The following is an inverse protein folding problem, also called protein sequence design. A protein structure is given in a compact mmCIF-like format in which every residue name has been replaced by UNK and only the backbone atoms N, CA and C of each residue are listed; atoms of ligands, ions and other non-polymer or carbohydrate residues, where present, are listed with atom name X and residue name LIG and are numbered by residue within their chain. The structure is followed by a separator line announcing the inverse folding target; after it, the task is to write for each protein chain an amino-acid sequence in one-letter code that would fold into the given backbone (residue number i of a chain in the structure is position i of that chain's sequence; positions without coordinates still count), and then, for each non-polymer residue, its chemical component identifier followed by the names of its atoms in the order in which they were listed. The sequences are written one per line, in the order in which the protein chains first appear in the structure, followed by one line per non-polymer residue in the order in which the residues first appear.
data_IF_363584599931
#
_entry.id   IF_363584599931
#
_cell.length_a   1.000
_cell.length_b   1.000
_cell.length_c   1.000
_cell.angle_alpha   90.00
_cell.angle_beta   90.00
_cell.angle_gamma   90.00
#
_symmetry.space_group_name_H-M   'P 1'
#
loop_
_entity.id
_entity.type
_entity.pdbx_description
1 polymer ?
#
# COMPACT_ATOMS: atom_id res chain seq x y z
N UNK A 1 12.35 22.16 15.65
CA UNK A 1 12.25 20.79 15.54
C UNK A 1 10.68 20.04 14.87
N UNK A 2 10.80 18.96 15.12
CA UNK A 2 9.76 18.37 14.35
C UNK A 2 8.61 18.21 15.66
N UNK A 3 7.07 18.50 15.16
CA UNK A 3 6.16 18.09 16.25
C UNK A 3 5.85 16.88 16.56
N UNK A 4 6.05 16.14 15.92
CA UNK A 4 6.23 14.76 16.35
C UNK A 4 7.35 13.71 15.66
N UNK A 5 7.99 12.82 16.81
CA UNK A 5 9.01 12.01 16.45
C UNK A 5 8.47 10.79 16.58
N UNK A 6 7.19 10.62 16.33
CA UNK A 6 6.92 9.11 16.08
C UNK A 6 6.84 8.59 15.01
N UNK A 7 7.38 7.28 14.57
CA UNK A 7 7.82 6.58 13.50
C UNK A 7 7.75 5.02 13.56
N UNK A 8 7.10 4.51 12.55
CA UNK A 8 6.84 3.11 12.84
C UNK A 8 8.03 2.12 11.73
N UNK A 9 9.22 1.70 12.46
CA UNK A 9 10.23 1.69 12.54
C UNK A 9 10.90 0.36 11.77
N UNK A 10 11.52 0.74 10.43
CA UNK A 10 11.58 -0.24 9.55
C UNK A 10 12.86 -0.67 9.12
N UNK A 11 13.60 -1.95 9.55
CA UNK A 11 14.90 -2.13 9.22
C UNK A 11 15.49 -2.24 7.93
N UNK A 12 16.71 -1.41 7.78
CA UNK A 12 17.07 -1.39 6.46
C UNK A 12 17.99 -2.83 5.80
N UNK A 13 17.38 -3.18 4.59
CA UNK A 13 17.32 -4.77 4.55
C UNK A 13 19.18 -4.85 4.09
N UNK A 14 20.25 -5.58 4.57
CA UNK A 14 21.63 -5.96 3.68
C UNK A 14 21.37 -6.71 2.53
N UNK A 15 21.67 -6.07 1.02
CA UNK A 15 21.61 -6.44 -0.40
C UNK A 15 22.44 -7.25 -0.73
N UNK A 16 23.65 -7.12 0.24
CA UNK A 16 24.83 -7.34 -0.45
C UNK A 16 24.81 -9.14 -0.44
N UNK A 17 24.33 -9.84 0.40
CA UNK A 17 24.33 -11.10 0.21
C UNK A 17 23.06 -12.05 -1.37
N UNK A 18 22.25 -10.81 -1.95
CA UNK A 18 21.83 -11.52 -2.87
C UNK A 18 22.10 -9.99 -4.53
N UNK A 19 22.57 -9.18 -4.01
CA UNK A 19 22.55 -8.28 -5.15
C UNK A 19 24.61 -7.92 -5.34
N UNK A 20 24.84 -7.48 -6.30
CA UNK A 20 26.03 -7.70 -6.63
C UNK A 20 26.02 -5.80 -6.63
N UNK A 21 27.48 -5.13 -6.27
CA UNK A 21 27.82 -3.43 -6.38
C UNK A 21 26.73 -2.71 -7.11
N UNK A 22 26.81 -3.49 -8.58
CA UNK A 22 26.61 -2.50 -10.01
C UNK A 22 24.93 -2.72 -9.56
N UNK A 23 24.36 -3.59 -9.05
CA UNK A 23 23.13 -4.02 -9.21
C UNK A 23 22.34 -3.18 -8.28
N UNK A 24 23.00 -2.88 -7.11
CA UNK A 24 22.92 -1.74 -5.85
C UNK A 24 22.98 -0.15 -6.01
N UNK A 25 24.02 -0.13 -7.23
CA UNK A 25 24.24 1.52 -6.60
C UNK A 25 23.15 2.24 -8.08
N UNK A 26 22.47 2.01 -8.24
CA UNK A 26 21.11 3.01 -7.98
C UNK A 26 20.01 2.99 -7.75
N UNK A 27 20.17 2.33 -6.35
CA UNK A 27 18.85 2.11 -5.47
C UNK A 27 19.21 2.57 -4.01
N UNK A 28 18.39 3.38 -3.43
CA UNK A 28 17.57 3.83 -2.45
C UNK A 28 16.88 3.30 -1.51
N UNK A 29 16.26 3.86 -0.38
CA UNK A 29 15.46 3.18 0.22
C UNK A 29 14.27 2.29 -0.24
N UNK A 30 13.56 2.99 -1.45
CA UNK A 30 11.85 2.66 -1.39
C UNK A 30 12.84 1.23 -2.20
N UNK A 31 14.17 1.32 -3.19
CA UNK A 31 13.89 0.28 -4.20
C UNK A 31 14.55 -0.74 -3.30
N UNK A 32 15.19 -0.43 -2.43
CA UNK A 32 15.39 -1.97 -0.93
C UNK A 32 14.89 -2.68 -0.65
N UNK A 33 13.85 -1.91 -0.16
CA UNK A 33 12.83 -2.61 0.41
C UNK A 33 11.66 -3.55 -0.65
N UNK A 34 11.17 -3.02 -1.72
CA UNK A 34 10.93 -3.27 -2.66
C UNK A 34 11.93 -4.44 -3.31
N UNK A 35 12.78 -4.36 -3.57
CA UNK A 35 13.53 -5.77 -3.63
C UNK A 35 13.28 -6.55 -2.99
N UNK A 36 13.64 -6.52 -1.70
CA UNK A 36 13.52 -7.54 -0.77
C UNK A 36 11.88 -8.26 -0.49
N UNK A 37 10.89 -7.22 -0.39
CA UNK A 37 9.15 -8.10 -1.01
C UNK A 37 9.11 -8.72 -2.09
N UNK A 38 9.30 -8.03 -3.03
CA UNK A 38 9.61 -8.72 -4.45
C UNK A 38 10.76 -10.09 -4.57
N UNK A 39 11.59 -10.00 -3.70
CA UNK A 39 12.51 -11.42 -3.92
C UNK A 39 11.47 -12.61 -2.84
N UNK A 40 10.31 -12.03 -1.82
CA UNK A 40 9.79 -13.16 -1.22
C UNK A 40 8.62 -13.37 -2.37
N UNK A 41 8.19 -12.22 -2.54
CA UNK A 41 6.94 -12.76 -3.35
C UNK A 41 7.13 -13.35 -4.71
N UNK A 42 8.27 -13.40 -5.77
CA UNK A 42 8.31 -14.39 -6.05
C UNK A 42 8.95 -15.54 -6.11
N UNK A 43 9.80 -16.01 -4.57
CA UNK A 43 9.72 -16.95 -4.13
C UNK A 43 8.43 -17.85 -3.60
N UNK A 44 7.60 -17.26 -3.20
CA UNK A 44 6.11 -17.40 -3.24
C UNK A 44 5.36 -17.86 -4.35
N UNK A 45 5.32 -17.23 -4.94
CA UNK A 45 4.77 -17.49 -6.76
C UNK A 45 5.56 -18.52 -7.30
N UNK A 46 6.64 -19.00 -6.74
CA UNK A 46 7.42 -20.05 -7.79
C UNK A 46 7.99 -19.58 -9.41
N UNK A 47 8.11 -18.08 -9.36
CA UNK A 47 8.94 -17.34 -10.20
C UNK A 47 10.47 -17.70 -10.72
N UNK A 48 11.23 -17.80 -11.47
CA UNK A 48 12.83 -17.83 -11.56
C UNK A 48 13.12 -16.51 -12.29
N UNK A 49 14.27 -15.94 -12.27
CA UNK A 49 14.65 -15.08 -13.41
C UNK A 49 14.61 -16.01 -14.69
N UNK A 50 15.00 -16.93 -15.05
CA UNK A 50 14.98 -17.50 -16.64
C UNK A 50 13.38 -17.76 -17.53
N UNK A 51 12.15 -17.82 -16.27
CA UNK A 51 10.93 -17.94 -16.38
C UNK A 51 10.67 -16.27 -16.83
N UNK A 52 10.74 -15.48 -16.27
CA UNK A 52 10.55 -13.66 -16.44
C UNK A 52 11.26 -13.48 -17.42
N UNK A 53 12.79 -13.76 -17.85
CA UNK A 53 13.38 -13.35 -18.97
C UNK A 53 12.89 -13.87 -20.63
N UNK A 54 11.81 -15.36 -19.89
CA UNK A 54 11.26 -15.84 -21.33
C UNK A 54 9.75 -16.04 -21.47
N UNK A 55 8.80 -14.89 -20.55
CA UNK A 55 7.59 -14.62 -20.28
C UNK A 55 7.62 -13.03 -20.15
N UNK A 56 6.75 -12.79 -21.09
CA UNK A 56 6.32 -11.18 -20.67
C UNK A 56 5.53 -10.77 -19.47
N UNK A 57 6.12 -10.20 -18.24
CA UNK A 57 6.06 -9.82 -17.34
C UNK A 57 6.12 -7.98 -17.06
N UNK A 58 4.72 -7.66 -16.35
CA UNK A 58 4.78 -6.48 -16.19
C UNK A 58 5.36 -5.72 -15.04
N UNK A 59 5.68 -4.45 -14.89
CA UNK A 59 5.79 -3.64 -13.06
C UNK A 59 5.04 -2.94 -13.18
N UNK A 60 4.03 -2.32 -12.21
CA UNK A 60 3.17 -1.40 -11.88
C UNK A 60 3.33 -1.32 -10.52
N UNK A 61 4.32 -0.31 -10.09
CA UNK A 61 4.52 -0.18 -8.63
C UNK A 61 4.07 1.53 -7.77
N UNK A 62 3.38 2.03 -6.66
CA UNK A 62 3.74 3.11 -5.97
C UNK A 62 4.53 3.33 -5.25
N UNK A 63 4.91 4.64 -5.84
CA UNK A 63 6.33 5.10 -5.03
C UNK A 63 6.11 6.97 -5.06
N UNK A 64 5.98 8.03 -4.46
CA UNK A 64 5.67 8.73 -4.46
C UNK A 64 6.68 10.13 -4.34
N UNK A 65 7.76 9.44 -3.17
CA UNK A 65 8.77 10.31 -2.84
C UNK A 65 9.68 9.81 -2.68
N UNK A 66 10.79 10.08 -3.32
CA UNK A 66 13.11 9.87 -3.31
C UNK A 66 13.23 10.78 -2.72
N UNK A 67 12.76 11.66 -1.44
CA UNK A 67 12.50 12.64 -0.79
C UNK A 67 14.34 12.88 -0.42
N UNK A 68 14.85 11.57 0.65
CA UNK A 68 16.16 11.52 1.35
C UNK A 68 17.46 11.33 0.10
N UNK A 69 17.43 10.69 -1.16
CA UNK A 69 18.14 10.61 -2.30
C UNK A 69 18.69 11.89 -3.14
N UNK A 70 17.20 13.00 -3.41
CA UNK A 70 17.32 13.87 -4.04
C UNK A 70 17.99 14.73 -2.88
N UNK A 71 17.82 15.00 -1.54
CA UNK A 71 18.44 15.76 -0.60
C UNK A 71 19.84 15.67 -0.55
N UNK A 72 20.34 14.18 -0.43
CA UNK A 72 21.73 13.76 -0.40
C UNK A 72 22.15 14.41 -1.39
N UNK A 73 21.97 14.66 -2.69
CA UNK A 73 22.52 14.71 -3.89
C UNK A 73 22.90 15.96 -3.96
N UNK A 74 21.41 16.88 -3.68
CA UNK A 74 21.84 18.71 -3.32
C UNK A 74 22.51 18.91 -2.40
N UNK A 75 22.74 18.00 -1.08
CA UNK A 75 23.71 18.63 -0.60
C UNK A 75 25.11 18.86 -0.67
N UNK A 76 25.22 17.50 -1.65
CA UNK A 76 26.92 17.07 -1.81
C UNK A 76 27.15 18.31 -3.15
N UNK A 77 26.19 18.67 -3.89
CA UNK A 77 26.56 20.11 -5.05
C UNK A 77 26.25 21.17 -4.07
N UNK A 78 25.66 21.50 -2.77
CA UNK A 78 25.86 22.85 -2.11
C UNK A 78 26.90 22.62 -0.94
N UNK A 79 27.72 21.38 -0.92
CA UNK A 79 28.86 21.78 -0.80
C UNK A 79 30.01 21.94 -1.05
N UNK A 80 30.09 21.43 -2.34
CA UNK A 80 31.09 21.09 -3.26
C UNK A 80 31.41 22.25 -3.88
N UNK A 81 29.96 23.12 -4.75
CA UNK A 81 30.06 23.69 -5.62
C UNK A 81 30.26 23.35 -7.00
N UNK A 82 30.11 21.66 -7.20
CA UNK A 82 30.60 21.01 -8.42
C UNK A 82 29.90 19.81 -8.23
N UNK A 83 29.54 19.80 -9.57
CA UNK A 83 28.91 17.45 -9.63
C UNK A 83 29.93 16.60 -9.62
N UNK A 84 31.22 16.66 -9.67
CA UNK A 84 32.49 15.65 -9.88
C UNK A 84 32.03 14.57 -8.46
N UNK A 85 31.79 14.55 -7.72
CA UNK A 85 30.87 14.12 -6.73
C UNK A 85 29.84 13.15 -6.75
N UNK A 86 28.87 13.48 -7.14
CA UNK A 86 28.03 12.68 -7.63
C UNK A 86 28.13 11.53 -8.07
N UNK A 87 27.52 10.36 -7.86
CA UNK A 87 27.94 9.07 -8.16
C UNK A 87 27.14 8.74 -9.25
N UNK A 88 27.87 8.19 -10.64
CA UNK A 88 27.08 7.77 -11.27
C UNK A 88 25.24 7.14 -11.45
N UNK A 89 24.97 6.53 -9.64
CA UNK A 89 23.96 5.97 -9.25
C UNK A 89 22.82 6.77 -8.99
N UNK A 90 23.72 8.26 -8.65
CA UNK A 90 22.54 9.20 -7.59
C UNK A 90 21.52 9.54 -9.04
N UNK A 91 20.95 9.92 -10.08
CA UNK A 91 20.56 10.10 -10.95
C UNK A 91 19.07 8.80 -11.35
N UNK A 92 19.52 7.71 -10.73
CA UNK A 92 18.47 6.40 -10.76
C UNK A 92 18.27 6.37 -9.38
N UNK A 93 18.32 6.88 -7.92
CA UNK A 93 18.08 6.74 -6.78
C UNK A 93 17.00 8.52 -6.71
N UNK A 94 17.11 9.21 -7.50
CA UNK A 94 16.60 10.26 -7.26
C UNK A 94 15.32 10.40 -8.34
N UNK A 95 14.69 9.29 -8.85
CA UNK A 95 13.58 9.38 -9.79
C UNK A 95 12.47 8.33 -9.20
N UNK A 96 11.30 8.78 -9.13
CA UNK A 96 10.19 8.67 -8.73
C UNK A 96 10.09 6.66 -9.01
N UNK A 97 10.36 6.21 -9.96
CA UNK A 97 10.57 5.04 -10.58
C UNK A 97 11.60 4.49 -10.35
N UNK A 98 12.82 4.73 -9.62
CA UNK A 98 13.52 3.83 -9.28
C UNK A 98 13.25 2.60 -8.42
N UNK A 99 12.45 2.08 -8.45
CA UNK A 99 11.72 1.16 -7.49
C UNK A 99 11.21 -0.30 -9.30
N UNK A 100 10.65 0.92 -9.96
CA UNK A 100 10.60 0.03 -11.33
C UNK A 100 11.39 -0.31 -12.14
N UNK A 101 12.49 0.52 -12.29
CA UNK A 101 13.62 0.72 -13.21
C UNK A 101 15.03 -0.60 -12.43
N UNK A 102 14.98 -0.85 -11.29
CA UNK A 102 16.17 -1.51 -10.48
C UNK A 102 15.19 -2.95 -10.72
N UNK A 103 14.04 -2.78 -10.44
CA UNK A 103 13.71 -4.36 -10.29
C UNK A 103 13.25 -5.24 -11.48
N UNK A 104 12.57 -3.82 -12.57
CA UNK A 104 12.98 -4.46 -14.04
C UNK A 104 13.96 -4.78 -14.55
N UNK A 105 15.14 -4.36 -14.20
CA UNK A 105 16.31 -4.67 -14.73
C UNK A 105 17.16 -6.13 -13.86
N UNK A 106 16.74 -6.01 -12.51
CA UNK A 106 17.00 -7.12 -12.24
C UNK A 106 16.03 -8.23 -12.38
N UNK A 107 15.40 -8.29 -12.40
CA UNK A 107 14.11 -9.61 -12.43
C UNK A 107 13.99 -9.91 -13.91
N UNK A 108 14.31 -8.73 -14.86
CA UNK A 108 14.53 -8.88 -16.51
C UNK A 108 12.83 -8.73 -17.35
N UNK A 109 12.19 -7.81 -16.45
CA UNK A 109 10.57 -7.45 -16.90
C UNK A 109 10.91 -7.13 -18.00
N UNK A 110 9.83 -7.41 -19.01
CA UNK A 110 9.87 -6.74 -20.28
C UNK A 110 8.55 -6.37 -21.03
N UNK A 111 7.72 -6.37 -19.63
CA UNK A 111 6.20 -5.95 -19.59
C UNK A 111 5.76 -4.38 -19.96
N UNK A 112 4.74 -4.11 -19.41
CA UNK A 112 4.88 -2.34 -19.23
C UNK A 112 5.90 -2.23 -17.24
N UNK A 113 6.34 -1.54 -18.03
CA UNK A 113 7.21 -0.58 -16.52
C UNK A 113 6.74 0.77 -16.39
N UNK A 114 5.94 0.68 -15.61
CA UNK A 114 5.60 2.29 -14.75
C UNK A 114 5.80 2.26 -13.21
N UNK A 115 5.58 3.38 -12.90
CA UNK A 115 5.48 3.76 -11.56
C UNK A 115 4.12 5.01 -11.61
N UNK A 116 3.72 4.57 -10.50
CA UNK A 116 2.19 5.59 -10.10
C UNK A 116 2.72 6.36 -9.10
N UNK A 117 2.13 7.64 -8.87
CA UNK A 117 1.56 8.30 -8.03
C UNK A 117 0.67 8.65 -7.96
N UNK A 118 -0.33 8.36 -6.83
CA UNK A 118 -2.18 8.60 -6.10
C UNK A 118 -2.10 8.47 -4.25
N UNK A 119 -0.76 9.38 -4.34
CA UNK A 119 -0.72 9.28 -2.97
C UNK A 119 -0.61 8.27 -1.52
N UNK A 120 -1.36 8.18 -0.54
CA UNK A 120 -1.54 7.04 -0.01
C UNK A 120 -2.22 5.74 -0.60
N UNK A 121 -3.17 6.11 -1.93
CA UNK A 121 -3.61 5.14 -2.67
C UNK A 121 -2.50 4.59 -3.95
N UNK A 122 -1.48 4.79 -3.99
CA UNK A 122 -0.48 4.70 -4.85
C UNK A 122 -0.42 3.03 -5.40
N UNK A 123 -0.18 1.82 -3.93
CA UNK A 123 0.31 0.65 -3.99
C UNK A 123 -1.12 0.42 -4.51
N UNK A 124 -2.41 0.78 -3.86
CA UNK A 124 -4.06 0.05 -4.58
C UNK A 124 -4.19 0.45 -5.88
N UNK A 125 -3.91 1.25 -6.44
CA UNK A 125 -3.63 1.51 -7.62
C UNK A 125 -3.13 0.87 -8.43
N UNK A 126 -1.89 0.49 -8.09
CA UNK A 126 -1.17 -0.29 -8.87
C UNK A 126 -1.66 -1.70 -8.67
N UNK A 127 -2.05 -2.44 -8.39
CA UNK A 127 -2.71 -3.45 -7.99
C UNK A 127 -3.65 -3.60 -9.29
N UNK A 128 -5.13 -2.41 -8.32
CA UNK A 128 -6.05 -2.37 -10.05
C UNK A 128 -5.98 -2.46 -10.80
N UNK A 129 -4.95 -1.08 -11.27
CA UNK A 129 -4.32 -0.94 -12.53
C UNK A 129 -4.01 -2.39 -13.30
N UNK A 130 -3.11 -2.88 -12.82
CA UNK A 130 -2.47 -4.35 -13.28
C UNK A 130 -3.54 -5.63 -13.60
N UNK A 131 -4.73 -5.18 -12.32
CA UNK A 131 -5.66 -6.03 -12.99
C UNK A 131 -6.40 -5.79 -14.16
N UNK A 132 -6.92 -4.43 -14.23
CA UNK A 132 -7.21 -4.04 -15.50
C UNK A 132 -6.78 -4.07 -16.37
N UNK A 133 -5.50 -4.04 -16.79
CA UNK A 133 -4.62 -4.84 -17.52
C UNK A 133 -4.67 -5.96 -18.16
N UNK A 134 -4.25 -7.06 -17.11
CA UNK A 134 -4.88 -8.14 -17.50
C UNK A 134 -6.01 -9.19 -17.83
N UNK A 135 -7.36 -8.03 -17.36
CA UNK A 135 -8.19 -8.54 -17.71
C UNK A 135 -8.62 -7.85 -19.05
N UNK A 136 -8.37 -7.17 -19.54
CA UNK A 136 -8.24 -6.48 -21.07
C UNK A 136 -6.96 -7.18 -21.95
N UNK A 137 -6.73 -8.80 -21.25
CA UNK A 137 -5.50 -9.17 -22.09
C UNK A 137 -4.35 -8.21 -23.17
N UNK A 138 -3.78 -7.24 -21.81
CA UNK A 138 -2.31 -6.25 -22.42
C UNK A 138 -1.36 -6.80 -21.83
N UNK A 139 -1.71 -7.88 -20.71
CA UNK A 139 -0.58 -8.17 -19.89
C UNK A 139 -1.07 -9.45 -19.30
N UNK A 140 -0.20 -10.56 -19.33
CA UNK A 140 -0.70 -11.69 -18.77
C UNK A 140 0.09 -11.67 -17.27
N UNK A 141 0.65 -11.28 -16.69
CA UNK A 141 1.45 -11.04 -15.33
C UNK A 141 2.10 -9.75 -15.23
N UNK A 142 1.59 -9.51 -14.17
CA UNK A 142 2.26 -8.33 -13.34
C UNK A 142 3.17 -8.04 -11.84
N UNK A 143 4.01 -7.31 -11.70
CA UNK A 143 4.45 -7.42 -10.33
C UNK A 143 4.32 -5.92 -10.22
N UNK A 144 2.57 -6.00 -9.14
CA UNK A 144 2.44 -4.73 -8.27
C UNK A 144 2.80 -4.85 -6.92
N UNK A 145 2.81 -3.29 -6.34
CA UNK A 145 2.99 -2.94 -5.14
C UNK A 145 3.32 -1.44 -5.00
N UNK A 146 3.60 -1.22 -3.94
CA UNK A 146 3.98 -0.25 -3.12
C UNK A 146 5.15 0.51 -2.18
N UNK A 147 6.09 0.98 -2.61
CA UNK A 147 7.19 1.30 -1.65
C UNK A 147 7.47 2.58 -0.78
N UNK A 148 7.48 3.14 0.04
CA UNK A 148 7.90 4.18 0.82
C UNK A 148 9.42 4.20 1.69
N UNK A 149 9.95 5.30 1.55
CA UNK A 149 11.18 5.42 2.12
C UNK A 149 10.63 6.41 3.66
N UNK A 150 11.48 5.90 4.61
CA UNK A 150 11.30 6.70 6.19
C UNK A 150 12.29 7.24 6.20
N UNK A 151 12.92 8.20 6.41
CA UNK A 151 13.18 9.20 6.69
C UNK A 151 12.97 10.80 7.06
N UNK A 152 13.53 11.29 7.41
CA UNK A 152 13.15 12.72 8.02
C UNK A 152 12.79 13.75 6.84
N UNK A 153 13.57 13.38 6.10
CA UNK A 153 13.12 14.36 4.52
C UNK A 153 12.42 14.16 3.92
N UNK A 154 11.51 12.98 3.94
CA UNK A 154 10.41 12.63 3.32
C UNK A 154 8.89 12.97 4.41
N UNK A 155 9.42 12.79 5.95
CA UNK A 155 8.29 12.95 6.60
C UNK A 155 8.07 14.06 7.01
N UNK A 156 9.16 15.76 6.87
CA UNK A 156 9.17 17.01 7.27
C UNK A 156 8.30 17.46 6.72
N UNK A 157 7.37 17.66 5.54
CA UNK A 157 5.78 18.04 5.31
C UNK A 157 4.46 17.74 5.81
N UNK A 158 4.84 16.36 5.72
CA UNK A 158 4.04 16.10 6.93
C UNK A 158 3.51 16.25 8.56
N UNK A 159 4.92 16.49 9.19
CA UNK A 159 4.64 16.99 10.43
C UNK A 159 4.70 18.47 10.28
N UNK A 160 4.68 19.33 9.07
CA UNK A 160 4.93 20.83 8.68
C UNK A 160 3.02 20.98 8.22
N UNK A 161 2.38 19.98 7.82
CA UNK A 161 0.82 19.77 7.72
C UNK A 161 0.43 19.44 9.06
N UNK A 162 1.25 18.97 10.29
CA UNK A 162 0.40 18.80 11.29
C UNK A 162 -0.81 17.73 11.19
N UNK A 163 -0.16 16.72 10.80
CA UNK A 163 -1.22 15.16 9.71
C UNK A 163 -0.75 14.23 11.68
N UNK A 164 0.82 14.47 11.97
CA UNK A 164 1.18 13.44 12.80
C UNK A 164 0.25 13.33 14.01
N UNK A 165 0.10 12.37 14.79
CA UNK A 165 0.11 11.93 15.99
C UNK A 165 0.99 12.48 17.25
N UNK A 166 0.67 13.29 18.13
CA UNK A 166 1.45 13.88 19.19
C UNK A 166 1.67 13.47 20.28
N UNK A 167 0.86 12.12 20.61
CA UNK A 167 0.96 11.46 21.59
C UNK A 167 2.64 10.63 21.61
N UNK A 168 3.32 11.77 22.15
CA UNK A 168 4.91 10.90 22.29
C UNK A 168 4.95 10.18 23.42
N UNK A 169 4.07 10.50 24.37
CA UNK A 169 4.73 10.16 25.94
C UNK A 169 4.06 8.22 25.68
N UNK A 170 2.92 8.14 25.22
CA UNK A 170 2.70 6.78 24.83
C UNK A 170 2.40 6.48 23.65
N UNK A 171 3.73 5.89 22.79
CA UNK A 171 3.82 5.90 21.39
C UNK A 171 2.80 4.79 20.98
N UNK A 172 2.90 3.26 21.35
CA UNK A 172 2.28 2.04 21.05
C UNK A 172 0.69 2.76 21.05
N UNK A 173 0.43 3.92 21.42
CA UNK A 173 -1.21 4.11 21.73
C UNK A 173 -1.57 5.49 20.43
N UNK A 174 -0.39 5.84 19.92
CA UNK A 174 -0.61 6.86 19.31
C UNK A 174 -1.50 7.40 17.63
N UNK A 175 -1.26 5.58 17.12
CA UNK A 175 -1.57 5.19 16.02
C UNK A 175 -3.72 4.28 16.64
N UNK A 176 -4.51 5.00 16.69
CA UNK A 176 -5.89 4.10 16.89
C UNK A 176 -6.95 4.92 16.19
N UNK A 177 -6.98 3.69 15.30
CA UNK A 177 -7.51 4.15 13.80
C UNK A 177 -9.10 4.09 14.53
N UNK A 178 -10.02 5.08 13.78
CA UNK A 178 -11.61 4.83 14.57
C UNK A 178 -11.95 5.35 16.00
N UNK A 179 -10.43 5.60 16.38
CA UNK A 179 -11.18 5.53 18.37
C UNK A 179 -11.24 7.36 18.43
N UNK A 180 -12.58 7.51 19.69
CA UNK A 180 -12.43 9.01 19.69
C UNK A 180 -11.33 9.87 19.77
N UNK A 181 -10.46 9.42 20.54
CA UNK A 181 -9.43 10.36 20.85
C UNK A 181 -8.08 10.32 19.89
N UNK A 182 -8.13 10.23 18.93
CA UNK A 182 -7.45 9.78 17.30
C UNK A 182 -6.84 10.90 17.59
N UNK A 183 -5.86 11.70 17.43
CA UNK A 183 -5.44 12.96 16.64
C UNK A 183 -4.09 12.88 15.17
N UNK A 184 -3.76 12.01 14.80
CA UNK A 184 -3.42 12.02 13.54
C UNK A 184 -2.50 10.48 13.39
N UNK A 185 -2.21 10.52 12.27
CA UNK A 185 -1.58 9.24 11.88
C UNK A 185 0.20 9.15 12.39
N UNK A 186 1.18 8.01 13.02
CA UNK A 186 2.08 7.55 13.08
C UNK A 186 2.97 7.14 11.89
N UNK A 187 3.75 7.78 10.99
CA UNK A 187 4.28 7.78 9.51
C UNK A 187 4.98 6.17 9.56
N UNK A 188 5.24 5.40 8.66
CA UNK A 188 5.99 4.33 8.54
C UNK A 188 6.01 3.87 7.22
N UNK A 189 7.28 2.87 6.87
CA UNK A 189 7.28 3.11 5.31
C UNK A 189 7.88 1.70 5.29
N UNK A 190 8.40 1.03 4.10
CA UNK A 190 9.01 -0.34 3.52
C UNK A 190 8.65 -0.60 2.26
N UNK A 191 8.29 -1.78 1.83
CA UNK A 191 7.62 -2.06 0.62
C UNK A 191 6.77 -3.55 1.07
N UNK A 192 5.58 -3.38 0.00
CA UNK A 192 4.92 -4.56 -0.38
C UNK A 192 4.55 -4.78 -1.85
N UNK A 193 4.85 -6.82 -2.42
CA UNK A 193 4.44 -6.86 -3.61
C UNK A 193 4.27 -7.78 -3.68
N UNK A 194 2.75 -7.55 -4.71
CA UNK A 194 1.39 -8.84 -4.90
C UNK A 194 2.08 -9.29 -6.48
N UNK A 195 2.22 -10.21 -6.55
CA UNK A 195 2.03 -10.49 -7.71
C UNK A 195 0.52 -11.22 -8.81
N UNK A 196 0.39 -10.35 -9.66
CA UNK A 196 -1.07 -10.55 -10.04
C UNK A 196 -0.69 -11.02 -11.62
N UNK A 197 -1.71 -12.11 -11.99
CA UNK A 197 -1.59 -13.16 -13.11
C UNK A 197 -2.66 -13.87 -13.93
N UNK A 198 -2.86 -13.61 -14.71
CA UNK A 198 -4.51 -14.33 -15.67
C UNK A 198 -4.74 -15.65 -14.82
N UNK A 199 -5.51 -16.10 -14.85
CA UNK A 199 -6.02 -17.25 -14.57
C UNK A 199 -5.61 -18.80 -15.02
N UNK A 200 -5.67 -18.50 -16.26
CA UNK A 200 -5.11 -19.71 -17.15
C UNK A 200 -3.60 -19.71 -16.93
N UNK A 201 -2.78 -18.16 -16.85
CA UNK A 201 -1.10 -18.53 -17.05
C UNK A 201 -1.20 -19.32 -15.77
N UNK A 202 -1.56 -18.52 -14.77
CA UNK A 202 -1.44 -19.19 -13.16
C UNK A 202 -1.71 -20.78 -13.21
N UNK A 203 -2.84 -21.19 -13.51
CA UNK A 203 -3.38 -22.84 -13.97
C UNK A 203 -2.19 -23.70 -14.37
N UNK A 204 -1.90 -22.85 -15.68
CA UNK A 204 -0.90 -23.44 -16.65
C UNK A 204 0.53 -24.00 -16.10
N UNK A 205 1.33 -23.04 -15.01
CA UNK A 205 2.02 -22.88 -14.40
C UNK A 205 2.08 -23.77 -12.75
N UNK A 206 1.14 -24.10 -12.64
CA UNK A 206 0.31 -24.69 -11.55
C UNK A 206 1.02 -24.03 -10.04
N UNK A 207 0.75 -22.47 -10.24
CA UNK A 207 1.16 -20.88 -9.70
C UNK A 207 0.59 -21.37 -8.03
N UNK A 208 1.02 -21.30 -6.78
CA UNK A 208 -0.21 -21.35 -6.03
C UNK A 208 -1.21 -20.03 -5.82
N UNK A 209 -2.06 -20.25 -6.00
CA UNK A 209 -3.01 -19.11 -5.89
C UNK A 209 -3.68 -18.90 -4.64
N UNK A 210 -3.22 -17.73 -4.16
CA UNK A 210 -3.79 -17.10 -3.29
C UNK A 210 -5.27 -16.10 -2.84
N UNK A 211 -5.58 -15.66 -4.00
CA UNK A 211 -7.13 -14.99 -3.83
C UNK A 211 -7.01 -14.76 -5.14
N UNK A 212 -8.70 -14.34 -5.82
CA UNK A 212 -8.98 -13.56 -7.09
C UNK A 212 -8.91 -11.92 -6.72
N UNK A 213 -8.89 -11.27 -7.62
CA UNK A 213 -8.72 -9.98 -7.21
C UNK A 213 -10.29 -9.74 -8.65
N UNK A 214 -11.84 -9.64 -7.90
CA UNK A 214 -13.30 -9.61 -8.42
C UNK A 214 -13.58 -8.22 -8.65
N UNK A 215 -12.96 -7.08 -8.06
CA UNK A 215 -13.40 -5.81 -7.75
C UNK A 215 -12.42 -4.68 -8.12
N UNK A 216 -12.58 -3.91 -8.60
CA UNK A 216 -11.43 -2.68 -8.48
C UNK A 216 -12.47 -1.25 -8.88
N UNK A 217 -12.82 -0.57 -8.06
CA UNK A 217 -13.68 0.66 -8.18
C UNK A 217 -12.32 2.18 -7.20
N UNK A 218 -12.13 3.16 -8.12
CA UNK A 218 -11.99 3.96 -7.97
C UNK A 218 -12.53 5.24 -8.61
N UNK A 219 -12.41 6.64 -7.76
CA UNK A 219 -12.96 7.61 -7.75
C UNK A 219 -11.76 8.71 -7.48
N UNK A 220 -12.07 10.35 -7.64
CA UNK A 220 -11.51 11.31 -7.45
C UNK A 220 -12.74 12.04 -6.66
N UNK A 221 -12.18 12.63 -5.35
CA UNK A 221 -13.14 13.94 -5.05
C UNK A 221 -13.45 14.97 -5.77
N UNK A 222 -12.67 15.63 -6.89
CA UNK A 222 -12.36 17.04 -7.59
C UNK A 222 -13.02 18.36 -6.91
N UNK A 223 -12.14 17.87 -5.44
CA UNK A 223 -13.12 18.97 -3.98
C UNK A 223 -11.48 19.50 -3.57
N UNK A 224 -11.03 18.98 -2.20
CA UNK A 224 -10.02 20.19 -1.67
C UNK A 224 -9.30 19.24 -1.98
N UNK A 225 -7.88 19.38 -1.70
CA UNK A 225 -6.28 18.95 -1.94
C UNK A 225 -6.33 17.79 -0.54
N UNK A 226 -6.60 17.93 0.30
CA UNK A 226 -6.20 17.38 1.93
C UNK A 226 -7.64 16.69 2.18
N UNK A 227 -8.84 17.21 2.26
CA UNK A 227 -9.65 17.25 2.81
C UNK A 227 -10.66 15.51 2.16
N UNK A 228 -10.81 14.63 3.59
CA UNK A 228 -11.40 13.82 2.80
C UNK A 228 -12.88 13.99 2.49
N UNK A 229 -13.39 13.32 1.54
CA UNK A 229 -14.66 12.83 0.87
C UNK A 229 -15.58 12.18 0.85
N UNK A 230 -16.64 12.00 1.24
CA UNK A 230 -17.78 10.97 1.95
C UNK A 230 -18.01 10.72 0.36
N UNK A 231 -18.50 11.40 -0.85
CA UNK A 231 -18.89 11.34 -2.28
C UNK A 231 -17.76 10.28 -2.73
N UNK A 232 -16.47 10.39 -3.13
CA UNK A 232 -15.06 10.15 -3.52
C UNK A 232 -15.12 8.74 -3.04
N UNK A 233 -15.25 8.48 -1.69
CA UNK A 233 -14.85 6.96 -0.88
C UNK A 233 -16.38 6.46 -1.36
N UNK A 234 -17.19 7.00 -0.78
CA UNK A 234 -18.76 6.19 -1.60
C UNK A 234 -18.63 5.85 -2.79
N UNK A 235 -18.65 6.25 -4.12
CA UNK A 235 -18.22 5.99 -5.45
C UNK A 235 -17.04 4.88 -5.72
N UNK A 236 -15.93 4.76 -4.81
CA UNK A 236 -15.07 3.78 -5.25
C UNK A 236 -15.52 2.57 -4.54
N UNK A 237 -16.13 2.36 -3.49
CA UNK A 237 -16.67 1.75 -2.90
C UNK A 237 -17.99 0.76 -3.50
N UNK A 238 -18.60 1.63 -4.11
CA UNK A 238 -19.75 0.99 -4.74
C UNK A 238 -19.40 0.66 -6.71
N UNK A 239 -18.05 1.57 -6.80
CA UNK A 239 -17.64 0.89 -8.27
C UNK A 239 -16.89 -0.49 -7.57
N UNK A 240 -15.96 -0.71 -6.91
CA UNK A 240 -15.50 -2.04 -6.96
C UNK A 240 -16.53 -2.90 -6.99
N UNK A 241 -17.79 -3.12 -5.99
CA UNK A 241 -18.76 -3.79 -5.74
C UNK A 241 -19.38 -4.19 -6.47
N UNK A 242 -19.90 -3.07 -7.84
CA UNK A 242 -20.45 -3.28 -9.32
C UNK A 242 -19.45 -4.27 -9.95
N UNK A 243 -18.13 -3.54 -10.58
CA UNK A 243 -17.44 -3.99 -10.95
C UNK A 243 -16.95 -5.84 -10.57
N UNK A 244 -16.97 -6.20 -9.31
CA UNK A 244 -17.22 -7.50 -8.75
C UNK A 244 -18.74 -8.10 -9.18
N UNK A 245 -19.54 -7.66 -9.72
CA UNK A 245 -20.72 -8.09 -10.13
C UNK A 245 -21.51 -9.10 -9.15
N UNK A 246 -21.33 -8.70 -7.48
CA UNK A 246 -21.15 -9.32 -6.59
C UNK A 246 -22.45 -8.55 -5.75
N UNK A 247 -23.10 -9.49 -4.75
CA UNK A 247 -24.10 -8.91 -3.58
C UNK A 247 -22.82 -8.31 -2.44
N UNK A 248 -23.34 -7.34 -1.67
CA UNK A 248 -22.85 -6.77 -0.64
C UNK A 248 -22.36 -7.47 1.01
N UNK A 249 -23.31 -8.10 0.79
CA UNK A 249 -23.22 -9.46 1.96
C UNK A 249 -22.55 -10.59 2.12
N UNK A 250 -21.98 -11.11 0.47
CA UNK A 250 -20.80 -11.69 0.24
C UNK A 250 -19.05 -11.18 0.75
N UNK A 251 -19.22 -10.16 1.32
CA UNK A 251 -18.12 -9.12 1.94
C UNK A 251 -18.09 -9.43 3.31
N UNK A 252 -16.53 -10.29 3.61
CA UNK A 252 -16.85 -11.07 4.92
C UNK A 252 -16.00 -10.06 6.09
N UNK A 253 -15.37 -9.07 5.33
CA UNK A 253 -14.14 -8.21 5.53
C UNK A 253 -13.76 -7.26 5.36
N UNK A 254 -13.43 -5.84 5.69
CA UNK A 254 -13.03 -4.52 5.68
C UNK A 254 -11.53 -4.80 6.24
N UNK A 255 -10.65 -4.24 5.31
CA UNK A 255 -9.59 -3.72 5.71
C UNK A 255 -9.59 -2.13 5.19
N UNK A 256 -9.67 -1.71 6.02
CA UNK A 256 -10.15 0.41 6.37
C UNK A 256 -8.98 0.91 5.99
N UNK A 257 -8.76 2.04 5.07
CA UNK A 257 -8.00 3.04 5.04
C UNK A 257 -7.87 3.34 6.26
N UNK A 258 -8.77 3.71 7.22
CA UNK A 258 -8.40 4.46 8.76
C UNK A 258 -7.13 4.55 9.15
N UNK A 259 -6.44 6.17 9.29
CA UNK A 259 -4.92 6.13 9.66
C UNK A 259 -5.17 6.88 10.99
N UNK A 260 -6.16 7.00 11.79
CA UNK A 260 -6.06 7.96 12.87
C UNK A 260 -6.36 9.11 12.89
N UNK A 261 -6.67 9.74 12.12
CA UNK A 261 -6.74 10.97 11.46
C UNK A 261 -8.33 11.18 12.06
N UNK A 262 -8.63 12.61 12.63
CA UNK A 262 -10.26 12.57 13.08
C UNK A 262 -11.08 12.74 12.02
N UNK A 263 -10.59 13.44 10.96
CA UNK A 263 -12.04 13.47 10.01
C UNK A 263 -11.75 12.48 8.77
N UNK A 264 -10.47 11.76 8.43
CA UNK A 264 -10.53 10.81 7.52
C UNK A 264 -11.48 9.56 7.98
N UNK A 265 -10.97 8.97 9.39
CA UNK A 265 -11.27 8.08 9.87
C UNK A 265 -13.41 7.91 9.90
N UNK A 266 -13.80 9.09 10.56
CA UNK A 266 -15.10 9.66 10.57
C UNK A 266 -15.91 9.40 8.63
N UNK A 267 -15.24 9.75 8.05
CA UNK A 267 -15.71 9.91 6.64
C UNK A 267 -15.72 8.91 5.74
N UNK A 268 -14.94 7.59 6.14
CA UNK A 268 -14.91 6.34 5.60
C UNK A 268 -15.62 5.74 6.59
N UNK A 269 -15.96 5.58 7.93
CA UNK A 269 -16.74 5.25 8.91
C UNK A 269 -17.82 5.05 8.17
N UNK A 270 -18.71 7.04 7.86
CA UNK A 270 -19.71 6.80 7.29
C UNK A 270 -20.28 6.45 5.79
N UNK A 271 -18.80 6.28 4.79
CA UNK A 271 -18.91 5.02 3.63
C UNK A 271 -19.31 3.68 3.55
N UNK A 272 -18.32 3.46 4.50
CA UNK A 272 -18.51 1.87 5.03
C UNK A 272 -20.25 1.74 5.34
N UNK A 273 -20.82 2.48 5.90
CA UNK A 273 -21.84 2.04 7.03
C UNK A 273 -22.75 1.76 5.82
N UNK A 274 -22.90 3.18 4.93
CA UNK A 274 -23.60 3.22 4.19
C UNK A 274 -23.74 1.85 2.91
N UNK A 275 -22.76 1.94 2.85
CA UNK A 275 -22.53 0.71 1.66
C UNK A 275 -22.94 -0.76 1.41
N UNK A 276 -22.06 -0.86 3.37
CA UNK A 276 -21.77 -2.57 3.65
C UNK A 276 -22.78 -2.40 5.20
N UNK A 277 -23.69 -1.19 5.33
CA UNK A 277 -24.16 -1.67 6.63
C UNK A 277 -23.22 -1.36 7.89
N UNK A 278 -23.84 -2.20 8.80
CA UNK A 278 -23.11 -1.83 10.43
C UNK A 278 -22.79 -3.49 10.96
N UNK A 279 -22.95 -4.12 10.06
CA UNK A 279 -22.18 -5.85 11.00
C UNK A 279 -21.35 -6.41 10.14
N UNK A 280 -20.75 -5.93 8.50
CA UNK A 280 -19.60 -6.52 8.18
C UNK A 280 -18.15 -6.01 9.15
N UNK A 281 -17.31 -7.31 9.85
CA UNK A 281 -16.09 -6.75 10.45
C UNK A 281 -14.97 -5.83 9.59
N UNK A 282 -15.02 -4.78 10.32
CA UNK A 282 -13.28 -4.12 10.12
C UNK A 282 -12.25 -3.80 11.00
N UNK A 283 -11.38 -3.62 10.19
CA UNK A 283 -10.27 -2.98 10.98
C UNK A 283 -9.52 -2.36 10.09
N UNK A 284 -8.45 -1.53 10.64
CA UNK A 284 -7.12 -0.87 10.18
C UNK A 284 -6.24 -1.66 10.57
N UNK A 285 -5.28 -1.91 9.98
CA UNK A 285 -3.95 -2.34 10.82
C UNK A 285 -2.88 -1.46 11.08
N UNK A 286 -3.40 -0.02 10.24
CA UNK A 286 -2.13 0.92 10.47
C UNK A 286 -2.19 1.01 12.08
N UNK A 287 -3.23 0.40 13.35
CA UNK A 287 -2.75 1.04 14.49
C UNK A 287 -1.46 -0.08 14.86
N UNK A 288 -1.29 -0.66 14.11
CA UNK A 288 -0.18 -2.15 14.35
C UNK A 288 1.36 -1.34 13.64
N UNK A 289 1.15 -1.40 12.04
CA UNK A 289 2.22 -1.04 11.13
C UNK A 289 2.59 0.63 11.27
N UNK A 290 1.54 1.49 11.78
CA UNK A 290 1.47 2.68 11.40
C UNK A 290 0.91 3.25 9.68
N UNK A 291 0.74 4.13 9.44
CA UNK A 291 0.27 4.32 7.90
C UNK A 291 2.17 4.05 6.98
N UNK A 292 1.78 3.43 5.87
CA UNK A 292 3.20 2.83 5.32
C UNK A 292 2.86 3.65 4.05
N UNK A 293 1.52 5.14 4.44
CA UNK A 293 1.73 5.84 3.05
C UNK A 293 1.76 4.96 1.83
N UNK A 294 2.72 5.40 0.78
CA UNK A 294 2.44 5.09 -0.68
C UNK A 294 2.52 3.35 -0.85
N UNK A 295 2.93 2.39 -0.17
CA UNK A 295 2.89 1.12 -0.02
C UNK A 295 1.45 0.55 0.66
N UNK A 296 0.73 1.52 1.24
CA UNK A 296 -0.48 0.72 2.63
C UNK A 296 -1.13 -0.20 1.77
N UNK A 297 -1.86 0.21 0.34
CA UNK A 297 -2.91 -0.40 -0.65
C UNK A 297 -2.22 -1.85 -0.66
N UNK A 298 -1.13 -1.98 -0.79
CA UNK A 298 0.04 -3.06 -1.29
C UNK A 298 -0.39 -4.07 0.04
N UNK A 299 0.17 -3.71 1.05
CA UNK A 299 0.72 -4.17 2.32
C UNK A 299 -0.69 -4.77 3.16
N UNK A 300 -1.86 -3.72 3.03
CA UNK A 300 -2.56 -4.69 3.31
C UNK A 300 -3.69 -5.39 2.34
N UNK A 301 -3.56 -5.73 1.34
CA UNK A 301 -4.08 -6.82 0.63
C UNK A 301 -3.32 -8.23 0.75
N UNK A 302 -1.75 -7.88 0.84
CA UNK A 302 -0.97 -8.71 2.00
C UNK A 302 -1.25 -9.73 3.19
N UNK A 303 -1.73 -8.59 3.98
CA UNK A 303 -2.26 -8.69 5.73
C UNK A 303 -4.09 -9.38 5.23
N UNK A 304 -4.36 -8.98 4.43
CA UNK A 304 -5.59 -9.17 4.13
C UNK A 304 -5.58 -10.94 3.91
N UNK A 305 -5.16 -11.39 2.93
CA UNK A 305 -4.43 -12.03 2.30
C UNK A 305 -4.42 -13.41 3.40
N UNK A 306 -3.46 -12.98 4.18
CA UNK A 306 -2.85 -13.71 5.41
C UNK A 306 -4.16 -13.87 6.73
N UNK A 307 -4.91 -13.14 6.37
CA UNK A 307 -6.46 -13.34 7.80
C UNK A 307 -7.21 -14.09 6.80
N UNK A 308 -6.92 -14.36 5.82
CA UNK A 308 -8.16 -14.88 4.90
C UNK A 308 -7.92 -16.46 4.94
N UNK A 309 -5.85 -16.58 4.50
CA UNK A 309 -6.32 -17.99 4.80
C UNK A 309 -5.49 -18.80 5.88
N UNK A 310 -5.69 -17.71 7.02
CA UNK A 310 -5.53 -18.25 8.36
C UNK A 310 -6.64 -18.22 9.35
N UNK A 311 -8.30 -17.79 8.89
CA UNK A 311 -9.36 -17.60 9.31
C UNK A 311 -9.49 -16.58 10.42
N UNK A 312 -8.68 -15.77 10.47
CA UNK A 312 -8.82 -14.67 11.92
C UNK A 312 -8.88 -13.04 10.74
N UNK A 313 -9.32 -11.99 12.01
CA UNK A 313 -9.55 -10.56 11.96
C UNK A 313 -8.33 -10.09 12.48
N UNK A 314 -7.64 -9.65 12.09
CA UNK A 314 -6.42 -9.11 12.80
C UNK A 314 -7.09 -7.80 14.25
N UNK A 315 -6.78 -7.36 14.86
CA UNK A 315 -7.74 -6.23 15.67
C UNK A 315 -7.24 -4.94 15.22
N UNK A 316 -8.02 -4.22 15.39
CA UNK A 316 -7.91 -2.29 15.13
C UNK A 316 -7.56 -1.73 16.71
N UNK A 317 -6.44 -2.75 17.23
CA UNK A 317 -5.78 -2.02 18.39
C UNK A 317 -5.89 -0.08 18.92
N UNK A 318 -6.26 -0.28 20.13
CA UNK A 318 -6.21 1.12 20.56
C UNK A 318 -7.33 1.63 20.27
N UNK A 319 -8.89 0.89 19.86
CA UNK A 319 -9.93 1.50 19.57
C UNK A 319 -10.90 0.93 20.95
N UNK A 320 -10.50 2.06 21.85
CA UNK A 320 -11.25 2.05 23.05
C UNK A 320 -12.20 2.99 23.47
N UNK A 321 -12.67 3.72 23.16
CA UNK A 321 -13.71 4.82 22.38
C UNK A 321 -14.35 4.43 21.46
N UNK A 322 -15.75 4.19 20.60
CA UNK A 322 -15.90 5.38 19.69
C UNK A 322 -16.67 6.35 19.74
N UNK A 323 -16.61 7.15 18.88
CA UNK A 323 -17.55 7.94 18.52
C UNK A 323 -18.46 7.97 17.55
N UNK A 324 -19.64 9.19 17.48
CA UNK A 324 -20.09 9.02 16.55
C UNK A 324 -20.31 8.25 15.45
N UNK A 325 -19.59 8.26 14.49
CA UNK A 325 -19.65 7.50 13.45
C UNK A 325 -19.25 6.36 13.38
N UNK A 326 -17.60 6.18 14.09
CA UNK A 326 -17.22 4.21 14.57
C UNK A 326 -18.32 3.90 15.33
N UNK A 327 -19.04 3.67 15.83
CA UNK A 327 -20.28 3.03 16.89
C UNK A 327 -21.51 2.80 15.29
N UNK A 328 -21.34 3.46 14.51
CA UNK A 328 -22.21 2.53 13.09
C UNK A 328 -21.74 1.38 12.69
N UNK A 329 -20.54 1.08 12.59
CA UNK A 329 -20.03 0.01 12.27
C UNK A 329 -19.41 -0.82 13.12
N UNK A 330 -19.07 -1.99 12.45
CA UNK A 330 -18.42 -3.24 13.51
C UNK A 330 -16.64 -3.25 13.46
N UNK A 331 -16.41 -2.24 13.89
CA UNK A 331 -14.82 -2.33 14.59
C UNK A 331 -14.54 -3.28 15.18
N UNK A 332 -13.74 -4.38 14.73
CA UNK A 332 -12.48 -5.42 15.55
C UNK A 332 -11.96 -5.35 16.40
N UNK A 333 -11.83 -4.94 17.94
CA UNK A 333 -11.22 -3.66 19.17
C UNK A 333 -9.94 -5.09 19.24
N UNK A 334 -10.54 -6.37 19.19
CA UNK A 334 -9.46 -7.77 19.81
C UNK A 334 -9.56 -8.98 18.23
N UNK A 335 -8.62 -9.40 18.08
CA UNK A 335 -8.10 -11.08 17.53
C UNK A 335 -9.55 -11.66 17.46
N UNK A 336 -9.90 -11.56 16.61
CA UNK A 336 -11.27 -12.59 16.25
C UNK A 336 -11.03 -14.03 15.20
N UNK A 337 -11.06 -14.81 15.64
CA UNK A 337 -11.77 -16.32 14.79
C UNK A 337 -13.33 -15.92 13.61
N UNK A 338 -12.31 -15.84 12.71
CA UNK A 338 -13.50 -15.13 11.57
C UNK A 338 -13.26 -15.74 9.97
N UNK A 339 -14.35 -16.46 9.40
CA UNK A 339 -13.70 -16.76 8.11
C UNK A 339 -13.71 -16.13 6.94
N UNK A 340 -12.77 -15.70 6.29
CA UNK A 340 -13.02 -14.54 5.03
C UNK A 340 -12.85 -15.56 3.77
N UNK A 341 -13.55 -15.80 3.29
CA UNK A 341 -13.82 -16.29 1.95
C UNK A 341 -13.88 -14.53 0.97
N UNK A 342 -14.33 -13.13 1.55
CA UNK A 342 -14.07 -12.06 0.16
C UNK A 342 -13.43 -11.20 0.97
N UNK A 343 -12.62 -10.33 0.94
CA UNK A 343 -12.38 -9.20 1.58
C UNK A 343 -12.74 -8.01 0.70
N UNK A 344 -12.62 -6.58 1.36
CA UNK A 344 -12.24 -5.51 0.65
C UNK A 344 -11.68 -4.64 1.06
N UNK A 345 -10.51 -4.05 0.43
CA UNK A 345 -9.66 -2.65 1.05
C UNK A 345 -9.72 -1.71 0.38
N UNK A 346 -9.74 -0.54 1.08
CA UNK A 346 -9.98 0.87 0.88
C UNK A 346 -8.37 1.55 1.33
N UNK A 347 -8.41 2.43 0.30
CA UNK A 347 -6.97 3.10 0.42
C UNK A 347 -7.77 4.65 -0.43
N UNK A 348 -7.31 5.75 0.13
CA UNK A 348 -7.83 7.40 0.34
C UNK A 348 -6.64 8.19 0.40
N UNK A 349 -6.28 8.80 -0.27
CA UNK A 349 -4.80 9.38 -0.62
C UNK A 349 -5.44 10.84 -0.52
N UNK A 350 -4.20 11.98 0.00
CA UNK A 350 -4.57 13.42 -0.77
C UNK A 350 -4.60 13.66 -2.03
N UNK A 351 -5.23 14.72 -2.67
CA UNK A 351 -5.71 15.33 -3.93
C UNK A 351 -6.97 14.58 -3.97
N UNK A 352 -7.58 13.63 -3.22
CA UNK A 352 -8.81 13.28 -3.23
C UNK A 352 -8.75 11.68 -4.79
N UNK A 353 -7.73 11.08 -4.13
CA UNK A 353 -7.57 9.34 -4.98
C UNK A 353 -8.06 8.35 -3.76
N UNK A 354 -9.02 7.86 -4.48
CA UNK A 354 -9.85 6.96 -3.87
C UNK A 354 -9.40 5.52 -4.58
N UNK A 355 -9.27 4.52 -4.26
CA UNK A 355 -8.70 3.02 -4.60
C UNK A 355 -9.93 1.96 -3.56
N UNK A 356 -10.53 1.23 -3.94
CA UNK A 356 -11.33 0.01 -3.29
C UNK A 356 -10.69 -1.53 -4.00
N UNK A 357 -10.48 -2.25 -3.78
CA UNK A 357 -10.35 -3.55 -4.29
C UNK A 357 -11.04 -4.51 -3.42
N UNK A 358 -11.59 -5.60 -4.40
CA UNK A 358 -12.24 -6.70 -3.75
C UNK A 358 -11.62 -8.49 -4.44
N UNK A 359 -11.15 -8.74 -2.97
CA UNK A 359 -10.78 -10.04 -3.43
C UNK A 359 -11.15 -11.21 -3.01
N UNK A 360 -11.42 -12.28 -3.34
CA UNK A 360 -12.32 -13.61 -3.10
C UNK A 360 -10.98 -14.57 -3.45
N UNK A 361 -11.29 -15.92 -1.89
CA UNK A 361 -10.82 -16.87 -1.52
C UNK A 361 -10.82 -17.52 -2.99
N UNK A 362 -9.87 -17.85 -3.73
CA UNK A 362 -9.39 -18.88 -4.85
C UNK A 362 -10.20 -20.03 -4.32
N UNK A 363 -11.28 -20.82 -5.09
CA UNK A 363 -11.56 -22.09 -4.69
C UNK A 363 -11.43 -22.98 -6.69
N UNK A 364 -10.61 -24.30 -5.91
CA UNK A 364 -10.10 -25.03 -7.35
C UNK A 364 -11.35 -26.00 -7.59
#
# INVERSE_FOLDING_TARGET
GYRSCLTGFVKEPDLKPYLSRRDRLGMHEPAMFAYMSTREAMEQAKLDIDFLANNETGIIFGNDSTAGAVINTIDKVRERKDTTLIGSGDIFQNMNCTVNMNLSTIYKLKGINISLSAACASGSHAIGLGYLMIKQGLQERVVCGGAQEINLYAMASFDGLGAFSIRQDTPSKASRPFDRDRDGLVPSGGAATIIIESLESALQRNAPILGEIVGYGFSSNGDHISNPNFDGQFRSLNMAIKHAGMDVSEIDYVNAHATSTPIGDATEAQAIYEVLGGKVPVSSTKGMTGHECWMAGASEIAYSLLMMHNDFVAPNINFENPDEDSKKINVIPEYKEHKIDCFLSNSFGFGGTNSSIIVKKFKK
#
